data_IF_724913051522
#
_entry.id   IF_724913051522
#
_cell.length_a   1.000
_cell.length_b   1.000
_cell.length_c   1.000
_cell.angle_alpha   90.00
_cell.angle_beta   90.00
_cell.angle_gamma   90.00
#
_symmetry.space_group_name_H-M   'P 1'
#
loop_
_entity.id
_entity.type
_entity.pdbx_description
1 polymer ?
#
# COMPACT_ATOMS: atom_id res chain seq x y z
N UNK A 1 12.95 13.97 -23.89
CA UNK A 1 13.84 12.63 -24.00
C UNK A 1 13.65 11.91 -22.14
N UNK A 2 13.55 10.76 -21.95
CA UNK A 2 13.06 10.13 -21.07
C UNK A 2 14.30 10.13 -20.13
N UNK A 3 14.01 9.99 -18.76
CA UNK A 3 14.78 10.75 -17.60
C UNK A 3 14.99 8.94 -16.82
N UNK A 4 15.99 8.89 -16.79
CA UNK A 4 16.25 7.63 -15.81
C UNK A 4 15.89 8.01 -13.99
N UNK A 5 15.53 7.17 -13.48
CA UNK A 5 15.40 7.51 -11.81
C UNK A 5 15.80 5.52 -11.49
N UNK A 6 16.03 5.93 -10.15
CA UNK A 6 16.21 4.83 -9.15
C UNK A 6 16.20 4.92 -7.52
N UNK A 7 15.18 3.92 -7.08
CA UNK A 7 14.55 4.31 -5.71
C UNK A 7 15.34 3.00 -4.94
N UNK A 8 15.63 2.83 -3.56
CA UNK A 8 16.28 2.24 -2.98
C UNK A 8 15.68 1.93 -1.84
N UNK A 9 15.24 1.31 -0.93
CA UNK A 9 14.64 0.70 0.19
C UNK A 9 15.04 -0.72 0.67
N UNK A 10 15.04 -0.47 2.48
CA UNK A 10 14.85 -2.09 2.84
C UNK A 10 13.81 -1.83 3.94
N UNK A 11 13.63 -3.02 4.57
CA UNK A 11 12.75 -3.17 5.58
C UNK A 11 13.46 -5.07 6.07
N UNK A 12 13.40 -4.54 7.61
CA UNK A 12 13.26 -5.65 8.16
C UNK A 12 11.91 -6.76 8.38
N UNK A 13 12.23 -7.95 8.11
CA UNK A 13 10.83 -9.09 7.93
C UNK A 13 11.30 -9.90 8.79
N UNK A 14 10.20 -10.42 9.64
CA UNK A 14 9.97 -11.00 10.88
C UNK A 14 9.47 -12.27 10.54
N UNK A 15 9.86 -12.82 9.47
CA UNK A 15 9.90 -14.35 8.54
C UNK A 15 10.82 -14.85 7.89
N UNK A 16 10.88 -15.67 6.93
CA UNK A 16 11.97 -16.52 6.77
C UNK A 16 11.74 -16.36 4.79
N UNK A 17 13.03 -16.84 4.59
CA UNK A 17 13.42 -16.07 3.09
C UNK A 17 12.16 -16.94 2.01
N UNK A 18 11.43 -17.82 2.46
CA UNK A 18 10.75 -18.71 1.47
C UNK A 18 9.18 -18.11 2.02
N UNK A 19 8.79 -17.51 3.30
CA UNK A 19 7.78 -16.69 3.44
C UNK A 19 7.71 -15.59 2.82
N UNK A 20 8.45 -14.45 2.75
CA UNK A 20 8.66 -13.63 2.17
C UNK A 20 9.09 -13.84 0.38
N UNK A 21 9.55 -14.76 -0.18
CA UNK A 21 9.16 -14.84 -1.44
C UNK A 21 7.58 -15.05 -2.02
N UNK A 22 6.97 -15.84 -1.25
CA UNK A 22 5.45 -16.37 -1.07
C UNK A 22 5.04 -14.74 -0.81
N UNK A 23 5.63 -14.09 -0.29
CA UNK A 23 4.59 -12.80 -0.14
C UNK A 23 4.79 -11.79 -1.76
N UNK A 24 5.74 -11.85 -2.25
CA UNK A 24 6.40 -10.94 -3.25
C UNK A 24 6.18 -11.70 -5.03
N UNK A 25 6.05 -13.08 -4.59
CA UNK A 25 6.40 -13.56 -5.97
C UNK A 25 4.53 -14.23 -6.17
N UNK A 26 4.06 -14.21 -5.66
CA UNK A 26 2.50 -14.83 -5.81
C UNK A 26 1.38 -13.89 -5.89
N UNK A 27 0.20 -13.63 -6.68
CA UNK A 27 -0.71 -13.12 -7.01
C UNK A 27 -1.82 -13.26 -4.93
N UNK A 28 -2.07 -13.92 -4.51
CA UNK A 28 -1.82 -14.38 -2.98
C UNK A 28 -1.21 -13.42 -2.18
N UNK A 29 -0.21 -13.42 -2.17
CA UNK A 29 0.88 -13.09 -1.80
C UNK A 29 1.07 -11.33 -1.38
N UNK A 30 1.12 -10.70 -3.14
CA UNK A 30 0.97 -9.93 -3.10
C UNK A 30 -0.85 -8.85 -2.99
N UNK A 31 -1.61 -9.86 -3.03
CA UNK A 31 -3.00 -9.45 -2.20
C UNK A 31 -3.19 -9.21 -1.05
N UNK A 32 -2.02 -9.67 -0.17
CA UNK A 32 -2.03 -9.26 1.37
C UNK A 32 -1.26 -8.36 1.71
N UNK A 33 -0.59 -7.38 1.16
CA UNK A 33 -0.06 -6.27 1.52
C UNK A 33 0.28 -5.34 0.02
N UNK A 34 -0.24 -5.36 -1.03
CA UNK A 34 -0.15 -4.24 -1.95
C UNK A 34 -1.61 -4.90 -3.02
N UNK A 35 -1.85 -4.13 -3.91
CA UNK A 35 -2.75 -4.63 -4.64
C UNK A 35 -2.82 -6.08 -5.87
N UNK A 36 -3.46 -6.44 -5.58
CA UNK A 36 -3.60 -7.90 -6.85
C UNK A 36 -3.36 -7.65 -7.92
N UNK A 37 -2.03 -8.31 -8.28
CA UNK A 37 -1.34 -8.45 -9.43
C UNK A 37 -0.86 -10.05 -9.74
N UNK A 38 -0.98 -10.49 -10.62
CA UNK A 38 0.02 -11.74 -11.18
C UNK A 38 1.17 -11.38 -11.84
N UNK A 39 2.13 -11.75 -11.26
CA UNK A 39 3.65 -11.70 -11.88
C UNK A 39 3.95 -13.40 -12.40
N UNK A 40 3.56 -13.67 -13.91
CA UNK A 40 3.96 -14.64 -14.38
C UNK A 40 5.43 -14.85 -14.40
N UNK A 41 6.17 -15.69 -13.42
CA UNK A 41 7.76 -15.81 -13.61
C UNK A 41 8.13 -16.67 -14.98
N UNK A 42 7.52 -16.95 -15.59
CA UNK A 42 7.83 -17.05 -17.57
C UNK A 42 7.86 -16.04 -18.30
N UNK A 43 6.93 -14.85 -18.13
CA UNK A 43 7.13 -14.22 -18.71
C UNK A 43 8.92 -13.04 -19.35
N UNK A 44 8.88 -12.69 -20.21
CA UNK A 44 9.85 -11.45 -20.56
C UNK A 44 9.95 -10.67 -19.55
N UNK A 45 11.15 -10.30 -19.30
CA UNK A 45 11.34 -9.76 -18.39
C UNK A 45 10.97 -9.62 -17.21
N UNK A 46 10.58 -11.02 -16.58
CA UNK A 46 11.00 -11.67 -15.08
C UNK A 46 12.30 -12.73 -14.63
N UNK A 47 13.16 -12.35 -13.96
CA UNK A 47 14.08 -12.98 -13.60
C UNK A 47 13.63 -13.42 -12.15
N UNK A 48 13.62 -14.50 -11.56
CA UNK A 48 13.17 -15.51 -10.69
C UNK A 48 14.34 -16.02 -10.31
N UNK A 49 14.76 -15.96 -9.01
CA UNK A 49 16.19 -17.00 -8.04
C UNK A 49 15.55 -17.10 -6.49
N UNK A 50 14.40 -18.03 -6.82
CA UNK A 50 13.99 -18.46 -5.79
C UNK A 50 14.66 -18.89 -4.24
N UNK A 51 14.92 -18.46 -2.83
CA UNK A 51 13.95 -17.40 -2.79
C UNK A 51 14.78 -16.35 -2.31
N UNK A 52 15.79 -16.44 -3.30
CA UNK A 52 16.64 -15.10 -2.96
C UNK A 52 16.68 -13.94 -3.77
N UNK A 53 16.26 -13.94 -5.18
CA UNK A 53 15.87 -12.67 -5.84
C UNK A 53 14.45 -12.39 -6.91
N UNK A 54 14.29 -11.16 -7.06
CA UNK A 54 12.73 -11.45 -8.34
C UNK A 54 12.80 -9.63 -8.67
N UNK A 55 13.47 -10.08 -9.89
CA UNK A 55 13.88 -8.63 -10.76
C UNK A 55 12.27 -8.85 -11.84
N UNK A 56 11.71 -7.91 -11.73
CA UNK A 56 10.42 -7.50 -12.59
C UNK A 56 10.12 -6.36 -13.22
N UNK A 57 10.39 -6.66 -14.70
CA UNK A 57 10.39 -5.62 -15.75
C UNK A 57 9.19 -5.14 -16.43
N UNK A 58 8.64 -4.19 -16.37
CA UNK A 58 6.79 -3.71 -16.67
C UNK A 58 7.57 -3.94 -18.21
N UNK A 59 6.44 -3.78 -19.29
CA UNK A 59 6.57 -3.14 -20.87
C UNK A 59 6.68 -1.69 -20.93
N UNK A 60 7.13 -1.05 -21.63
CA UNK A 60 7.14 -0.01 -21.94
C UNK A 60 5.73 0.55 -22.07
N UNK A 61 5.28 1.76 -21.54
CA UNK A 61 4.37 2.29 -21.71
C UNK A 61 4.36 2.91 -22.89
N UNK A 62 2.97 3.57 -23.34
CA UNK A 62 2.60 4.27 -24.71
C UNK A 62 3.35 5.74 -24.47
N UNK A 63 4.08 6.13 -23.59
CA UNK A 63 4.75 7.14 -23.43
C UNK A 63 5.87 7.22 -23.31
N UNK A 64 6.57 5.40 -23.63
CA UNK A 64 8.32 5.32 -23.98
C UNK A 64 8.39 4.93 -21.70
N UNK A 65 7.82 5.41 -21.15
CA UNK A 65 8.29 5.42 -19.33
C UNK A 65 8.40 3.64 -19.67
N UNK A 66 9.23 3.15 -18.77
CA UNK A 66 9.73 2.23 -18.08
C UNK A 66 9.84 1.62 -16.71
N UNK A 67 9.31 0.64 -16.05
CA UNK A 67 9.37 0.29 -14.94
C UNK A 67 10.13 -0.78 -14.90
N UNK A 68 10.95 -0.94 -13.75
CA UNK A 68 11.84 -2.41 -12.92
C UNK A 68 11.74 -2.00 -11.69
N UNK A 69 11.45 -3.30 -10.92
CA UNK A 69 11.47 -3.60 -9.54
C UNK A 69 12.25 -4.90 -9.26
N UNK A 70 13.33 -4.61 -8.49
CA UNK A 70 14.40 -5.60 -8.10
C UNK A 70 13.64 -5.80 -6.44
N UNK A 71 14.09 -7.25 -6.24
CA UNK A 71 13.59 -7.71 -4.82
C UNK A 71 14.92 -8.43 -4.62
N UNK A 72 15.60 -8.36 -3.36
CA UNK A 72 16.90 -8.90 -2.51
C UNK A 72 16.68 -9.73 -1.13
N UNK A 73 16.50 -10.99 -0.84
CA UNK A 73 16.01 -11.35 0.21
C UNK A 73 17.01 -12.07 0.73
N UNK A 74 17.82 -10.84 1.93
CA UNK A 74 18.92 -12.02 2.83
C UNK A 74 18.23 -12.24 3.92
N UNK A 75 18.76 -13.29 3.99
CA UNK A 75 18.42 -14.22 5.67
C UNK A 75 19.04 -13.53 6.64
N UNK A 76 18.54 -13.36 7.56
CA UNK A 76 18.99 -13.23 9.05
C UNK A 76 19.01 -14.05 10.32
N UNK A 77 19.73 -14.01 11.22
CA UNK A 77 19.83 -14.92 12.61
C UNK A 77 18.17 -14.69 13.18
N UNK A 78 17.78 -16.01 13.62
CA UNK A 78 16.38 -15.90 14.25
C UNK A 78 15.33 -15.85 13.32
N UNK A 79 15.42 -16.42 12.07
CA UNK A 79 14.09 -16.22 11.40
C UNK A 79 13.95 -15.28 10.61
N UNK A 80 14.65 -14.56 10.52
CA UNK A 80 13.94 -13.29 10.26
C UNK A 80 15.06 -12.93 8.41
N UNK A 81 14.60 -11.85 7.94
CA UNK A 81 15.03 -11.34 6.77
C UNK A 81 15.44 -9.93 6.54
N UNK A 82 16.20 -9.61 5.74
CA UNK A 82 15.98 -8.32 5.71
C UNK A 82 15.89 -8.21 3.67
N UNK A 83 14.53 -7.86 3.58
CA UNK A 83 14.41 -7.07 1.92
C UNK A 83 15.04 -5.67 1.33
N UNK A 84 15.87 -5.87 0.37
CA UNK A 84 15.96 -4.84 0.18
C UNK A 84 15.59 -5.21 -1.71
N UNK A 85 14.79 -3.75 -1.58
CA UNK A 85 14.31 -3.19 -2.64
C UNK A 85 14.62 -2.26 -3.42
N UNK A 86 14.40 -1.89 -4.77
CA UNK A 86 14.91 -1.50 -5.98
C UNK A 86 13.92 -1.13 -6.92
N UNK A 87 13.31 -0.17 -7.08
CA UNK A 87 12.40 0.66 -8.13
C UNK A 87 13.02 1.58 -9.55
N UNK A 88 13.59 1.34 -10.43
CA UNK A 88 14.16 1.95 -11.43
C UNK A 88 13.27 1.97 -12.60
N UNK A 89 13.47 3.25 -13.34
CA UNK A 89 13.31 3.44 -14.76
C UNK A 89 13.19 4.41 -15.15
N UNK A 90 12.77 4.80 -16.35
CA UNK A 90 12.25 6.10 -17.45
C UNK A 90 11.27 6.61 -16.76
N UNK A 91 11.33 7.89 -16.58
CA UNK A 91 10.17 8.85 -16.49
C UNK A 91 9.63 9.32 -17.52
N UNK A 92 8.43 9.66 -18.12
CA UNK A 92 8.21 10.74 -19.27
C UNK A 92 8.71 11.78 -18.56
N UNK A 93 8.25 13.12 -19.65
CA UNK A 93 9.00 14.45 -19.49
C UNK A 93 8.03 15.39 -18.81
N UNK A 94 6.84 15.00 -18.37
CA UNK A 94 5.46 15.37 -17.49
C UNK A 94 6.25 15.52 -15.71
N UNK A 95 6.83 15.06 -15.93
CA UNK A 95 7.07 14.59 -13.71
C UNK A 95 9.08 15.41 -13.78
N UNK A 96 8.67 16.15 -12.34
CA UNK A 96 9.86 17.04 -11.87
C UNK A 96 10.47 15.31 -11.29
N UNK A 97 11.37 15.35 -11.20
CA UNK A 97 12.67 14.16 -10.57
C UNK A 97 12.41 13.79 -9.27
N UNK A 98 12.60 15.44 -8.22
CA UNK A 98 11.90 15.38 -6.88
C UNK A 98 11.31 14.74 -6.90
N UNK A 99 10.20 15.77 -7.41
CA UNK A 99 8.84 15.62 -6.92
C UNK A 99 8.46 13.63 -6.70
N UNK A 100 8.49 13.32 -8.15
CA UNK A 100 8.21 11.89 -8.37
C UNK A 100 9.25 10.85 -7.42
N UNK A 101 10.69 11.34 -7.01
CA UNK A 101 11.48 10.44 -6.39
C UNK A 101 10.63 10.29 -5.07
N UNK A 102 9.99 11.08 -4.29
CA UNK A 102 9.48 11.84 -2.91
C UNK A 102 8.33 10.97 -3.20
N UNK A 103 7.60 11.02 -4.02
CA UNK A 103 6.50 10.78 -3.47
C UNK A 103 6.10 9.01 -4.00
N UNK A 104 7.01 8.44 -5.21
CA UNK A 104 6.90 7.06 -5.09
C UNK A 104 8.22 6.41 -3.97
N UNK A 105 9.05 6.85 -3.01
CA UNK A 105 9.79 6.61 -2.24
C UNK A 105 8.96 6.60 -1.12
N UNK A 106 7.83 8.23 -0.35
CA UNK A 106 7.09 7.88 0.42
C UNK A 106 5.62 6.54 0.30
N UNK A 107 5.22 6.36 -0.79
CA UNK A 107 4.34 5.57 -0.79
C UNK A 107 4.82 3.66 -0.95
N UNK A 108 6.12 3.63 -1.38
CA UNK A 108 6.84 2.71 -1.47
C UNK A 108 7.54 2.46 0.34
N UNK A 109 7.51 3.04 1.16
CA UNK A 109 8.01 3.26 2.28
C UNK A 109 6.82 2.63 3.17
N UNK A 110 5.26 2.88 2.75
CA UNK A 110 4.15 2.46 3.53
C UNK A 110 3.79 1.22 2.91
N UNK A 111 4.13 0.70 1.73
CA UNK A 111 3.81 -0.81 1.24
C UNK A 111 4.74 -1.30 1.83
N UNK A 112 6.07 -1.40 1.76
CA UNK A 112 6.93 -2.41 2.80
C UNK A 112 6.56 -2.41 4.01
N UNK A 113 6.06 -1.36 4.49
CA UNK A 113 5.80 -1.43 6.06
C UNK A 113 4.69 -2.16 6.41
N UNK A 114 3.99 -2.11 5.45
CA UNK A 114 2.61 -3.34 5.13
C UNK A 114 2.64 -4.52 4.84
N UNK A 115 3.57 -4.57 4.20
CA UNK A 115 4.53 -6.25 4.17
C UNK A 115 5.09 -6.19 5.66
N UNK A 116 5.94 -5.67 5.92
CA UNK A 116 5.89 -6.12 7.40
C UNK A 116 5.28 -6.61 7.98
N UNK A 117 3.95 -5.56 8.40
CA UNK A 117 2.52 -6.17 9.24
C UNK A 117 2.06 -7.52 9.01
N UNK A 118 1.86 -7.29 7.55
CA UNK A 118 1.45 -8.58 7.11
C UNK A 118 2.29 -10.01 7.54
N UNK A 119 3.34 -10.01 7.18
CA UNK A 119 4.06 -11.00 7.66
C UNK A 119 4.17 -11.39 9.32
N UNK A 120 4.41 -10.54 9.74
CA UNK A 120 4.40 -9.93 11.41
C UNK A 120 3.03 -11.03 12.08
N UNK A 121 1.67 -9.86 11.62
CA UNK A 121 0.66 -10.34 12.77
C UNK A 121 -0.18 -11.37 12.07
N UNK A 122 -0.04 -11.53 10.40
CA UNK A 122 -1.27 -12.00 9.11
C UNK A 122 -0.75 -12.94 8.24
N UNK A 123 0.23 -13.59 8.68
CA UNK A 123 1.13 -14.83 7.56
C UNK A 123 0.24 -16.43 7.89
N UNK A 124 0.30 -16.38 6.47
CA UNK A 124 -0.22 -17.51 5.88
C UNK A 124 -2.13 -17.37 5.84
N UNK A 125 -2.87 -16.13 6.50
CA UNK A 125 -3.62 -16.45 6.04
C UNK A 125 -4.55 -15.73 4.82
N UNK A 126 -5.71 -16.39 4.29
CA UNK A 126 -6.02 -15.66 2.95
C UNK A 126 -6.02 -14.33 2.82
N UNK A 127 -6.13 -13.77 1.62
CA UNK A 127 -5.88 -12.02 2.05
C UNK A 127 -7.75 -12.05 0.81
N UNK A 128 -8.10 -10.91 1.10
CA UNK A 128 -8.71 -10.03 0.16
C UNK A 128 -8.52 -8.50 -0.16
N UNK A 129 -8.43 -7.69 -0.96
CA UNK A 129 -7.93 -6.68 -1.50
C UNK A 129 -9.26 -5.57 -1.64
N UNK A 130 -9.67 -4.75 -0.94
CA UNK A 130 -10.53 -3.58 -1.74
C UNK A 130 -9.89 -2.41 -1.73
N UNK A 131 -10.44 -1.32 -2.77
CA UNK A 131 -10.42 -0.03 -2.67
C UNK A 131 -11.13 0.85 -2.67
N UNK A 132 -11.63 1.97 -2.14
CA UNK A 132 -12.12 3.00 -2.37
C UNK A 132 -11.99 4.44 -2.25
N UNK A 133 -12.56 4.90 -3.59
CA UNK A 133 -11.79 6.94 -3.27
C UNK A 133 -12.93 7.49 -3.37
N UNK A 134 -12.27 9.05 -2.39
CA UNK A 134 -13.38 10.25 -2.14
C UNK A 134 -13.79 10.84 -3.86
N UNK A 135 -14.82 11.28 -3.55
CA UNK A 135 -15.18 12.42 -5.43
C UNK A 135 -14.31 13.08 -5.08
N UNK A 136 -13.65 14.21 -4.38
CA UNK A 136 -12.98 15.35 -4.57
C UNK A 136 -11.87 15.18 -3.95
N UNK A 137 -11.35 16.24 -4.30
CA UNK A 137 -8.97 16.29 -4.05
C UNK A 137 -9.22 16.74 -2.37
N UNK A 138 -8.52 17.01 -2.32
CA UNK A 138 -7.94 18.22 -1.12
C UNK A 138 -8.71 18.17 0.52
N UNK A 139 -9.10 16.61 0.67
CA UNK A 139 -9.87 15.85 1.47
C UNK A 139 -8.89 15.22 2.52
N UNK A 140 -8.09 15.81 2.68
CA UNK A 140 -6.41 15.00 3.59
C UNK A 140 -6.79 15.34 5.57
N UNK A 141 -6.94 16.48 5.27
CA UNK A 141 -6.61 17.60 6.48
C UNK A 141 -7.99 17.28 7.22
N UNK A 142 -9.87 16.79 6.50
CA UNK A 142 -10.62 16.35 7.08
C UNK A 142 -10.58 15.23 7.18
N UNK A 143 -9.87 14.31 6.49
CA UNK A 143 -9.74 12.96 7.30
C UNK A 143 -8.63 12.93 8.74
N UNK A 144 -7.95 13.33 8.88
CA UNK A 144 -7.45 13.39 9.92
C UNK A 144 -8.07 13.29 11.16
N UNK A 145 -8.55 14.69 11.01
CA UNK A 145 -9.45 15.42 12.00
C UNK A 145 -10.86 14.23 12.30
N UNK A 146 -11.02 13.52 11.81
CA UNK A 146 -12.25 12.83 11.48
C UNK A 146 -11.88 11.80 12.56
N UNK A 147 -10.30 10.98 12.14
CA UNK A 147 -9.72 10.30 12.53
C UNK A 147 -9.21 10.55 13.99
N UNK A 148 -9.64 11.81 14.30
CA UNK A 148 -8.84 12.24 15.60
C UNK A 148 -7.65 12.89 15.71
N UNK A 149 -6.70 13.08 14.61
CA UNK A 149 -5.69 13.25 14.69
C UNK A 149 -4.75 12.49 15.15
N UNK A 150 -4.33 11.56 14.50
CA UNK A 150 -4.44 9.98 14.45
C UNK A 150 -2.68 9.88 15.00
N UNK A 151 -1.86 9.31 15.81
CA UNK A 151 -0.77 9.46 16.53
C UNK A 151 -0.41 7.71 16.60
N UNK A 152 0.80 7.64 15.62
CA UNK A 152 1.33 6.37 15.95
C UNK A 152 1.17 5.59 17.45
N UNK A 153 0.74 4.12 16.83
CA UNK A 153 0.65 3.76 18.13
C UNK A 153 -0.83 3.70 18.75
N UNK A 154 -1.64 5.17 18.59
CA UNK A 154 -3.09 5.31 19.13
C UNK A 154 -4.08 4.91 18.20
N UNK A 155 -4.98 4.18 19.37
CA UNK A 155 -5.92 3.55 18.67
C UNK A 155 -7.17 4.52 17.95
N UNK A 156 -8.12 4.16 16.90
CA UNK A 156 -8.74 5.06 16.08
C UNK A 156 -9.76 4.15 16.08
N UNK A 157 -10.90 4.39 15.90
CA UNK A 157 -12.24 4.12 15.98
C UNK A 157 -13.04 4.34 14.68
N UNK A 158 -13.64 3.81 14.14
CA UNK A 158 -14.65 3.91 12.80
C UNK A 158 -15.66 3.80 12.92
N UNK A 159 -16.83 4.90 12.95
CA UNK A 159 -18.09 3.97 12.57
C UNK A 159 -18.80 3.88 11.22
N UNK A 160 -18.91 3.14 10.77
CA UNK A 160 -19.15 2.59 9.51
C UNK A 160 -20.79 2.76 9.39
N UNK A 161 -21.76 3.05 8.07
CA UNK A 161 -22.27 3.49 7.10
C UNK A 161 -23.65 2.63 7.79
N UNK A 162 -23.18 0.99 7.84
CA UNK A 162 -24.08 -0.11 8.41
C UNK A 162 -24.15 -0.19 9.93
N UNK A 163 -23.83 0.78 10.51
CA UNK A 163 -23.75 0.88 12.31
C UNK A 163 -22.37 -0.22 12.78
N UNK A 164 -21.65 -1.39 11.58
CA UNK A 164 -20.18 -1.87 12.62
C UNK A 164 -19.60 -0.24 12.76
N UNK A 165 -18.54 -1.15 13.72
CA UNK A 165 -17.42 -0.05 14.45
C UNK A 165 -16.33 -0.92 13.78
N UNK A 166 -14.82 -0.08 13.14
CA UNK A 166 -13.30 -0.73 12.92
C UNK A 166 -12.68 -0.62 13.74
N UNK A 167 -11.99 -1.28 14.82
CA UNK A 167 -10.94 -0.35 16.15
C UNK A 167 -9.86 -1.25 15.25
N UNK A 168 -8.45 -0.07 15.30
CA UNK A 168 -7.49 -0.84 14.90
C UNK A 168 -6.60 0.27 15.48
N UNK A 169 -5.10 0.20 16.17
CA UNK A 169 -3.56 0.57 16.31
C UNK A 169 -3.62 1.25 14.73
N UNK A 170 -2.98 2.63 14.90
CA UNK A 170 -2.29 3.34 14.22
C UNK A 170 -0.78 2.55 13.79
N UNK A 171 -0.47 1.89 13.04
CA UNK A 171 0.47 1.54 12.84
C UNK A 171 1.34 2.01 12.20
N UNK A 172 1.04 2.67 11.05
CA UNK A 172 1.98 3.40 9.98
C UNK A 172 1.25 4.97 10.31
N UNK A 173 2.00 5.86 10.25
CA UNK A 173 1.90 7.35 9.83
C UNK A 173 3.09 7.94 9.23
N UNK A 174 2.81 9.14 8.14
CA UNK A 174 3.48 9.89 7.62
C UNK A 174 2.68 10.79 7.04
N UNK A 175 3.34 11.64 6.28
CA UNK A 175 2.46 12.97 5.65
C UNK A 175 1.29 12.62 5.02
N UNK A 176 1.54 12.05 3.82
CA UNK A 176 0.42 11.33 3.11
C UNK A 176 -0.12 10.12 3.53
N UNK A 177 0.13 9.40 4.68
CA UNK A 177 -0.53 8.39 4.93
C UNK A 177 -1.08 7.84 6.54
N UNK A 178 -1.63 7.44 6.53
CA UNK A 178 -2.48 6.69 7.86
C UNK A 178 -2.82 5.35 7.72
N UNK A 179 -1.92 4.06 8.65
CA UNK A 179 -1.86 2.78 8.75
C UNK A 179 -2.66 2.57 9.29
N UNK A 180 -3.92 1.83 9.95
CA UNK A 180 -4.16 1.05 10.68
C UNK A 180 -4.31 -0.38 10.79
N UNK A 181 -3.74 -0.91 11.71
CA UNK A 181 -4.17 -2.48 12.17
C UNK A 181 -5.00 -2.68 12.85
N UNK A 182 -6.47 -3.68 12.75
CA UNK A 182 -6.94 -4.43 13.42
C UNK A 182 -6.59 -5.45 13.15
N UNK A 183 -7.65 -5.80 14.01
CA UNK A 183 -7.27 -7.80 14.90
C UNK A 183 -7.39 -8.60 13.05
N UNK A 184 -8.00 -8.52 12.18
CA UNK A 184 -8.08 -8.95 11.04
C UNK A 184 -8.16 -8.34 9.60
N UNK A 185 -7.40 -7.32 9.77
CA UNK A 185 -7.51 -5.96 8.52
C UNK A 185 -6.31 -5.36 8.29
N UNK A 186 -5.61 -4.67 7.23
CA UNK A 186 -4.51 -3.66 7.74
C UNK A 186 -5.22 -2.76 6.42
N UNK A 187 -5.99 -1.97 7.01
CA UNK A 187 -6.81 -0.48 6.20
C UNK A 187 -5.27 0.70 6.38
N UNK A 188 -5.34 1.48 5.24
CA UNK A 188 -4.45 2.27 4.62
C UNK A 188 -4.91 3.61 3.67
N UNK A 189 -4.97 5.01 4.41
CA UNK A 189 -5.56 6.04 3.92
C UNK A 189 -4.52 6.16 3.10
N UNK A 190 -4.60 7.66 1.86
CA UNK A 190 -3.69 7.77 0.96
C UNK A 190 -4.19 9.26 0.86
N UNK A 191 -3.34 9.90 1.22
CA UNK A 191 -3.29 11.18 0.34
C UNK A 191 -2.95 11.31 -0.56
N UNK A 192 -3.49 11.57 -2.15
CA UNK A 192 -3.32 11.89 -3.40
C UNK A 192 -3.72 13.10 -4.35
N UNK A 193 -3.68 14.10 -3.36
CA UNK A 193 -4.17 15.40 -3.58
C UNK A 193 -2.61 16.25 -4.80
N UNK A 194 -1.79 15.67 -4.23
CA UNK A 194 -0.29 16.02 -4.59
C UNK A 194 -0.10 15.61 -6.61
N UNK A 195 -0.68 14.68 -6.44
CA UNK A 195 -1.04 14.12 -8.02
C UNK A 195 -2.50 14.37 -8.61
N UNK A 196 -3.07 15.17 -7.72
CA UNK A 196 -4.39 15.71 -8.42
C UNK A 196 -5.68 14.49 -8.34
N UNK A 197 -5.23 13.27 -7.66
CA UNK A 197 -6.10 12.59 -7.22
C UNK A 197 -7.05 12.48 -5.65
N UNK A 198 -8.27 12.06 -5.40
CA UNK A 198 -8.96 11.84 -4.47
C UNK A 198 -8.64 11.35 -3.20
N UNK A 199 -8.18 11.41 -2.11
CA UNK A 199 -7.85 10.64 -1.29
C UNK A 199 -8.91 9.17 -1.27
N UNK A 200 -7.67 8.33 -0.78
CA UNK A 200 -8.45 6.92 -1.49
C UNK A 200 -7.91 6.14 0.04
N UNK A 201 -8.85 4.50 0.33
CA UNK A 201 -8.81 4.02 1.38
C UNK A 201 -8.42 2.23 1.09
N UNK A 202 -7.25 1.56 0.91
CA UNK A 202 -7.53 -0.02 0.76
C UNK A 202 -7.31 -0.59 2.12
N UNK A 203 -7.97 -1.78 1.87
CA UNK A 203 -8.12 -2.76 3.11
C UNK A 203 -7.68 -3.80 2.50
N UNK A 204 -6.49 -4.79 3.10
CA UNK A 204 -5.95 -5.80 3.31
C UNK A 204 -6.76 -6.52 4.29
N UNK A 205 -7.82 -7.66 3.73
CA UNK A 205 -8.76 -8.08 5.21
C UNK A 205 -8.01 -9.81 5.05
N UNK A 206 -7.93 -10.05 5.56
CA UNK A 206 -7.62 -11.17 6.42
C UNK A 206 -8.35 -12.59 7.03
N UNK A 207 -8.03 -13.52 6.37
CA UNK A 207 -9.43 -14.65 7.11
C UNK A 207 -10.12 -15.39 5.80
N UNK A 208 -11.52 -16.00 6.72
CA UNK A 208 -12.44 -16.18 6.04
C UNK A 208 -13.48 -14.99 5.49
N UNK A 209 -13.29 -14.98 3.85
CA UNK A 209 -13.92 -14.30 3.41
C UNK A 209 -15.56 -13.90 3.10
N UNK A 210 -15.62 -12.42 3.47
CA UNK A 210 -17.16 -11.72 4.04
C UNK A 210 -17.18 -10.72 3.24
N UNK A 211 -18.20 -10.56 2.33
CA UNK A 211 -19.23 -9.93 1.26
C UNK A 211 -18.55 -9.23 0.69
N UNK A 212 -19.24 -9.46 -0.60
CA UNK A 212 -18.51 -8.00 -1.67
C UNK A 212 -19.02 -6.85 -1.34
N UNK A 213 -19.23 -6.42 -0.41
CA UNK A 213 -19.81 -5.05 -0.14
C UNK A 213 -19.02 -4.27 0.10
N UNK A 214 -17.57 -4.43 0.89
CA UNK A 214 -16.87 -3.97 1.77
C UNK A 214 -16.67 -2.86 0.38
N UNK A 215 -16.02 -2.58 -0.77
CA UNK A 215 -15.76 -1.74 -1.37
C UNK A 215 -16.93 -0.59 -1.18
N UNK A 216 -17.81 -1.10 -1.34
CA UNK A 216 -19.30 -0.20 -1.45
C UNK A 216 -19.46 0.96 0.05
N UNK A 217 -19.14 -0.20 1.26
CA UNK A 217 -19.16 0.22 2.38
C UNK A 217 -18.06 1.66 2.68
N UNK A 218 -16.95 1.35 2.17
CA UNK A 218 -16.08 1.90 1.76
C UNK A 218 -16.42 3.55 1.09
N UNK A 219 -16.81 3.52 0.46
CA UNK A 219 -17.52 4.34 -0.83
C UNK A 219 -18.43 5.58 0.18
N UNK A 220 -19.30 4.58 0.48
CA UNK A 220 -20.03 5.16 1.62
C UNK A 220 -19.82 5.90 2.60
N UNK A 221 -18.63 5.28 2.98
CA UNK A 221 -18.29 6.04 4.36
C UNK A 221 -17.73 7.39 3.74
N UNK A 222 -16.45 7.69 2.92
CA UNK A 222 -15.83 8.30 2.57
C UNK A 222 -16.74 9.28 1.80
N UNK A 223 -17.98 8.67 1.45
CA UNK A 223 -18.81 9.98 0.90
C UNK A 223 -19.82 10.77 2.03
N UNK A 224 -20.11 10.21 3.17
CA UNK A 224 -20.67 10.39 4.55
C UNK A 224 -19.81 11.64 5.70
N UNK A 225 -18.39 11.19 5.25
CA UNK A 225 -17.80 11.56 6.40
C UNK A 225 -16.60 13.03 5.43
N UNK A 226 -16.46 13.14 4.11
CA UNK A 226 -15.50 13.66 3.11
C UNK A 226 -16.42 14.70 2.23
N UNK A 227 -17.18 14.37 1.80
CA UNK A 227 -17.31 14.67 0.50
C UNK A 227 -19.03 15.67 0.89
N UNK A 228 -19.43 15.60 2.59
CA UNK A 228 -20.36 17.06 3.12
C UNK A 228 -19.77 18.02 3.09
N UNK A 229 -20.62 18.97 2.37
CA UNK A 229 -20.07 20.56 2.67
C UNK A 229 -20.09 21.23 3.71
N UNK A 230 -18.90 21.48 3.64
CA UNK A 230 -18.69 22.37 5.20
C UNK A 230 -19.36 23.95 5.15
N UNK A 231 -20.46 23.33 6.63
CA UNK A 231 -21.36 24.60 6.56
C UNK A 231 -20.34 26.01 7.24
N UNK A 232 -20.15 26.62 5.68
CA UNK A 232 -19.58 28.05 6.14
C UNK A 232 -19.73 28.79 7.63
N UNK A 233 -19.14 29.03 8.53
CA UNK A 233 -19.33 29.64 10.06
C UNK A 233 -19.96 31.27 9.10
N UNK A 234 -20.90 31.64 10.00
CA UNK A 234 -21.47 33.07 9.55
C UNK A 234 -20.79 33.43 10.77
#
# INVERSE_FOLDING_TARGET
>A
MGREFELRKQVELAATPEEVWQAISTTEGLTAWFMPMDIDQGADGVEADPPRRLLVRTPAAEDGSTQAFEYLIEARDGGSCVLRFVHSGIIGDDWDDETYEEMMGSGWDMYLDTLAQYLRYFHGRPASYVEAMASATGRWDRLLRVLGEPKLGATVRIELPEGSLVSGEVDYRSEHFVGLRTADALIRFHDRSPIGMPVAVSEHRYGTPEPPERTQTWLSWLATTLDVPESRPV
#
